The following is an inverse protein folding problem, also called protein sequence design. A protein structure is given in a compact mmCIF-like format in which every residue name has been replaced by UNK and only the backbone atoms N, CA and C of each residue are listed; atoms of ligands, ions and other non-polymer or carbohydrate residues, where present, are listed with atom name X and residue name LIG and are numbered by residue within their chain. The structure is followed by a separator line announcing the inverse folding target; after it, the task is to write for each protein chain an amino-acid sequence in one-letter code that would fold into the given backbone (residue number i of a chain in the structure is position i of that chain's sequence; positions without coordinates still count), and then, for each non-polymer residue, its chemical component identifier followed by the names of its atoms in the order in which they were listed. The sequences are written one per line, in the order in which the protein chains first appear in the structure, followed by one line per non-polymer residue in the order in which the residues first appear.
data_IF_939043212109
#
_entry.id   IF_939043212109
#
_cell.length_a   1.000
_cell.length_b   1.000
_cell.length_c   1.000
_cell.angle_alpha   90.00
_cell.angle_beta   90.00
_cell.angle_gamma   90.00
#
_symmetry.space_group_name_H-M   'P 1'
#
loop_
_entity.id
_entity.type
_entity.pdbx_description
1 polymer ?
#
# COMPACT_ATOMS: atom_id res chain seq x y z
N UNK A 1 34.48 37.10 -8.48
CA UNK A 1 34.41 36.38 -7.85
C UNK A 1 33.06 36.55 -6.80
N UNK A 2 32.19 35.23 -6.99
CA UNK A 2 30.77 35.07 -5.75
C UNK A 2 29.99 34.91 -6.98
N UNK A 3 29.55 33.59 -7.31
CA UNK A 3 28.28 33.50 -7.97
C UNK A 3 27.43 32.95 -6.99
N UNK A 4 26.01 33.32 -6.81
CA UNK A 4 25.36 32.75 -5.62
C UNK A 4 24.87 30.96 -6.18
N UNK A 5 25.02 30.21 -4.95
CA UNK A 5 24.43 29.06 -5.01
C UNK A 5 23.13 29.16 -4.82
N UNK A 6 22.08 29.37 -5.83
CA UNK A 6 21.12 28.64 -6.02
C UNK A 6 21.50 26.87 -6.26
N UNK A 7 21.51 26.37 -5.18
CA UNK A 7 21.46 24.99 -5.47
C UNK A 7 20.40 24.30 -4.87
N UNK A 8 19.24 23.88 -5.18
CA UNK A 8 18.52 23.22 -5.38
C UNK A 8 18.37 22.10 -4.46
N UNK A 9 17.07 21.49 -3.65
CA UNK A 9 16.48 20.68 -2.83
C UNK A 9 14.68 20.73 -3.50
N UNK A 10 14.89 20.49 -4.93
CA UNK A 10 13.11 20.22 -4.98
C UNK A 10 12.73 19.59 -5.68
N UNK A 11 13.31 18.40 -5.58
CA UNK A 11 13.12 16.96 -6.47
C UNK A 11 12.87 15.73 -5.64
N UNK A 12 12.31 15.82 -4.64
CA UNK A 12 12.71 14.58 -4.09
C UNK A 12 10.85 14.84 -3.35
N UNK A 13 10.17 15.04 -3.71
CA UNK A 13 8.30 15.77 -3.45
C UNK A 13 7.63 15.11 -4.32
N UNK A 14 7.90 14.31 -5.21
CA UNK A 14 7.05 14.74 -7.01
C UNK A 14 6.32 13.15 -7.27
N UNK A 15 7.01 12.06 -6.23
CA UNK A 15 6.32 10.78 -6.62
C UNK A 15 5.49 9.60 -5.78
N UNK A 16 4.86 11.20 -5.39
CA UNK A 16 3.98 10.48 -3.61
C UNK A 16 2.25 10.65 -3.81
N UNK A 17 1.93 10.98 -5.03
CA UNK A 17 0.43 11.33 -5.82
C UNK A 17 -0.13 10.58 -6.73
N UNK A 18 0.23 9.81 -7.29
CA UNK A 18 -0.51 8.76 -8.14
C UNK A 18 -0.43 7.05 -8.07
N UNK A 19 0.22 6.85 -6.73
CA UNK A 19 0.06 5.02 -6.61
C UNK A 19 -0.72 4.17 -6.09
N UNK A 20 -1.39 5.22 -5.48
CA UNK A 20 -2.79 4.58 -4.88
C UNK A 20 -3.61 3.69 -5.68
N UNK A 21 -3.57 4.42 -7.01
CA UNK A 21 -4.89 3.41 -7.93
C UNK A 21 -3.82 2.40 -8.53
N UNK A 22 -2.45 2.15 -8.61
CA UNK A 22 -1.98 0.79 -8.98
C UNK A 22 -1.81 -0.11 -8.52
N UNK A 23 -1.21 0.38 -6.84
CA UNK A 23 -1.23 -1.08 -6.11
C UNK A 23 -2.31 -2.23 -5.79
N UNK A 24 -3.65 -1.43 -5.56
CA UNK A 24 -4.96 -2.35 -6.08
C UNK A 24 -5.02 -3.42 -7.34
N UNK A 25 -4.46 -2.38 -8.38
CA UNK A 25 -4.06 -3.19 -9.51
C UNK A 25 -3.52 -4.23 -9.74
N UNK A 26 -2.10 -3.76 -9.31
CA UNK A 26 -1.17 -4.94 -9.19
C UNK A 26 -1.48 -6.19 -7.82
N UNK A 27 -2.01 -5.87 -6.91
CA UNK A 27 -2.46 -6.96 -5.93
C UNK A 27 -3.08 -7.66 -6.63
N UNK A 28 -4.83 -7.51 -6.98
CA UNK A 28 -5.52 -7.78 -7.68
C UNK A 28 -4.99 -8.78 -9.15
N UNK A 29 -3.94 -8.39 -9.60
CA UNK A 29 -3.53 -9.29 -10.70
C UNK A 29 -2.65 -9.99 -10.57
N UNK A 30 -1.78 -10.04 -9.02
CA UNK A 30 -0.85 -10.93 -8.54
C UNK A 30 -2.18 -11.88 -7.78
N UNK A 31 -2.88 -11.57 -7.42
CA UNK A 31 -4.26 -12.54 -6.56
C UNK A 31 -4.43 -13.44 -8.10
N UNK A 32 -4.81 -12.69 -8.68
CA UNK A 32 -5.41 -13.67 -10.06
C UNK A 32 -4.39 -14.62 -10.67
N UNK A 33 -3.07 -14.02 -11.17
CA UNK A 33 -2.02 -14.57 -11.06
C UNK A 33 -1.67 -16.11 -10.32
N UNK A 34 -2.21 -15.49 -9.42
CA UNK A 34 -1.27 -17.37 -8.05
C UNK A 34 -2.49 -18.01 -8.16
N UNK A 35 -3.89 -17.34 -8.20
CA UNK A 35 -5.20 -18.42 -8.03
C UNK A 35 -6.04 -18.59 -9.14
N UNK A 36 -5.25 -19.78 -9.76
CA UNK A 36 -5.89 -20.14 -10.92
C UNK A 36 -7.48 -20.46 -11.20
N UNK A 37 -8.31 -20.49 -9.84
CA UNK A 37 -9.23 -20.74 -9.57
C UNK A 37 -10.51 -19.85 -8.97
N UNK A 38 -10.09 -18.24 -9.28
CA UNK A 38 -10.67 -17.16 -9.69
C UNK A 38 -11.08 -16.60 -10.79
N UNK A 39 -12.48 -16.06 -10.85
CA UNK A 39 -12.41 -16.06 -11.97
C UNK A 39 -12.64 -14.63 -12.24
N UNK A 40 -12.78 -14.36 -13.85
CA UNK A 40 -11.79 -13.25 -14.26
C UNK A 40 -12.79 -11.92 -14.02
N UNK A 41 -14.13 -11.80 -13.40
CA UNK A 41 -15.03 -10.50 -12.72
C UNK A 41 -14.32 -10.64 -11.32
N UNK A 42 -13.68 -11.73 -10.59
CA UNK A 42 -13.21 -11.94 -9.21
C UNK A 42 -12.16 -10.40 -9.30
N UNK A 43 -11.73 -10.30 -10.59
CA UNK A 43 -10.70 -9.17 -10.34
C UNK A 43 -11.25 -7.95 -10.50
N UNK A 44 -11.67 -7.76 -11.25
CA UNK A 44 -12.62 -5.78 -10.73
C UNK A 44 -13.34 -5.79 -9.52
N UNK A 45 -13.90 -7.26 -8.84
CA UNK A 45 -14.20 -6.80 -7.52
C UNK A 45 -13.00 -6.50 -6.17
N UNK A 46 -11.89 -7.27 -6.63
CA UNK A 46 -10.39 -7.25 -5.49
C UNK A 46 -10.81 -5.89 -6.00
N UNK A 47 -10.12 -5.17 -7.14
CA UNK A 47 -9.46 -3.80 -7.54
C UNK A 47 -10.34 -2.55 -6.51
N UNK A 48 -11.99 -2.81 -6.80
CA UNK A 48 -12.95 -1.99 -6.00
C UNK A 48 -12.90 -2.16 -4.75
N UNK A 49 -12.94 -3.34 -3.95
CA UNK A 49 -13.12 -3.29 -2.70
C UNK A 49 -11.55 -2.87 -2.21
N UNK A 50 -10.46 -3.39 -2.72
CA UNK A 50 -9.29 -2.48 -1.91
C UNK A 50 -8.88 -1.12 -2.00
N UNK A 51 -9.53 -0.32 -3.33
CA UNK A 51 -9.12 0.79 -3.19
C UNK A 51 -10.80 1.64 -2.65
N UNK A 52 -11.75 1.09 -2.02
CA UNK A 52 -12.93 1.24 -1.05
C UNK A 52 -12.08 1.39 0.11
N UNK A 53 -11.27 0.55 0.73
CA UNK A 53 -10.66 0.31 1.62
C UNK A 53 -9.50 1.46 1.88
N UNK A 54 -8.80 1.24 1.47
CA UNK A 54 -7.82 2.89 1.26
C UNK A 54 -8.40 4.00 0.99
N UNK A 55 -9.35 4.15 0.25
CA UNK A 55 -10.30 5.56 0.60
C UNK A 55 -11.20 5.84 1.69
N UNK A 56 -12.02 4.82 2.39
CA UNK A 56 -11.62 4.59 3.95
C UNK A 56 -11.16 5.36 5.16
N UNK A 57 -9.87 4.86 5.17
CA UNK A 57 -9.10 4.71 5.57
C UNK A 57 -8.32 6.70 5.73
N UNK A 58 -8.03 6.66 4.07
CA UNK A 58 -7.71 7.97 3.86
C UNK A 58 -9.06 9.24 4.28
N UNK A 59 -10.33 8.63 4.17
CA UNK A 59 -11.18 9.97 4.30
C UNK A 59 -11.08 10.00 6.03
N UNK A 60 -11.14 9.07 6.95
CA UNK A 60 -10.93 9.11 8.43
C UNK A 60 -9.72 10.27 8.68
N UNK A 61 -10.32 11.18 9.77
CA UNK A 61 -9.50 12.50 10.06
C UNK A 61 -8.21 12.36 11.08
N UNK A 62 -8.46 11.21 11.30
CA UNK A 62 -7.36 10.44 12.85
C UNK A 62 -5.95 10.21 11.41
N UNK A 63 -4.97 10.88 11.80
CA UNK A 63 -3.28 10.62 11.33
C UNK A 63 -3.34 9.35 11.41
N UNK A 64 -3.34 8.20 12.04
CA UNK A 64 -2.95 6.86 12.49
C UNK A 64 -3.49 6.10 11.03
N UNK A 65 -4.95 6.36 10.67
CA UNK A 65 -5.24 6.26 9.48
C UNK A 65 -4.95 6.30 8.28
N UNK A 66 -4.19 7.62 8.22
CA UNK A 66 -4.09 7.66 6.99
C UNK A 66 -2.43 7.16 7.17
N UNK A 67 -1.36 7.20 7.86
CA UNK A 67 -0.87 6.61 7.99
C UNK A 67 -0.70 4.99 7.96
N UNK A 68 -1.97 4.08 8.56
CA UNK A 68 -2.02 3.04 7.87
C UNK A 68 -2.27 2.87 6.50
N UNK A 69 -3.05 3.59 6.13
CA UNK A 69 -3.30 3.63 4.19
C UNK A 69 -2.15 3.62 3.53
N UNK A 70 -1.05 4.31 4.04
CA UNK A 70 0.16 4.80 3.56
C UNK A 70 1.19 3.39 3.65
N UNK A 71 1.36 2.83 5.05
CA UNK A 71 1.94 1.40 5.15
C UNK A 71 1.29 0.32 4.80
N UNK A 72 -0.17 0.27 4.65
CA UNK A 72 -1.28 -0.86 3.74
C UNK A 72 -0.71 -0.90 2.17
N UNK A 73 -0.47 0.63 1.76
CA UNK A 73 -0.09 0.61 -0.01
C UNK A 73 1.23 -0.17 -0.34
N UNK A 74 2.13 0.22 0.62
CA UNK A 74 3.53 0.20 0.76
C UNK A 74 3.94 -1.27 0.82
N UNK A 75 3.40 -2.45 2.25
CA UNK A 75 3.02 -3.40 1.99
C UNK A 75 2.36 -4.30 0.76
N UNK A 76 1.77 -4.26 0.45
CA UNK A 76 0.46 -4.83 -0.70
C UNK A 76 1.57 -4.59 -1.93
N UNK A 77 1.97 -3.09 -2.15
CA UNK A 77 3.06 -2.96 -3.47
C UNK A 77 4.20 -3.97 -3.75
N UNK A 78 5.28 -3.93 -2.40
CA UNK A 78 6.23 -5.04 -1.94
C UNK A 78 5.69 -6.91 -2.29
N UNK A 79 4.28 -6.91 -1.36
CA UNK A 79 3.60 -7.83 -1.88
C UNK A 79 3.60 -8.32 -3.34
N UNK A 80 3.15 -7.44 -4.24
CA UNK A 80 2.94 -7.68 -5.16
C UNK A 80 3.65 -7.74 -6.81
N UNK A 81 4.78 -7.49 -6.10
CA UNK A 81 6.44 -7.97 -6.59
C UNK A 81 6.81 -9.26 -6.41
N UNK A 82 6.58 -10.11 -5.21
CA UNK A 82 6.91 -11.43 -5.37
C UNK A 82 6.20 -12.79 -6.08
N UNK A 83 7.05 -13.43 -6.40
CA UNK A 83 6.30 -14.40 -6.71
C UNK A 83 5.65 -15.15 -6.14
N UNK A 84 4.68 -16.49 -7.07
CA UNK A 84 3.58 -17.04 -5.98
C UNK A 84 3.92 -17.62 -5.15
N UNK A 85 4.94 -18.59 -5.03
CA UNK A 85 5.02 -19.64 -4.05
C UNK A 85 5.12 -18.17 -2.79
N UNK A 86 6.53 -17.21 -2.47
CA UNK A 86 6.49 -16.33 -1.71
C UNK A 86 5.30 -15.50 -1.12
N UNK A 87 3.93 -14.87 -2.32
CA UNK A 87 2.87 -14.37 -2.12
C UNK A 87 1.93 -15.34 -1.09
N UNK A 88 1.43 -16.44 -1.38
CA UNK A 88 1.07 -17.47 -1.16
C UNK A 88 0.90 -17.82 0.05
N UNK A 89 2.58 -18.47 0.27
CA UNK A 89 3.12 -18.61 1.92
C UNK A 89 2.94 -17.55 2.64
N UNK A 90 2.81 -16.02 1.98
CA UNK A 90 3.20 -14.65 2.88
C UNK A 90 4.72 -14.92 3.43
N UNK A 91 5.64 -15.99 2.86
CA UNK A 91 7.39 -15.91 2.75
C UNK A 91 7.46 -14.67 2.56
N UNK A 92 7.59 -13.40 2.87
CA UNK A 92 8.38 -12.23 2.77
C UNK A 92 9.96 -12.42 2.40
N UNK A 93 10.74 -14.28 2.97
CA UNK A 93 12.36 -13.98 2.65
C UNK A 93 13.12 -13.16 3.01
N UNK A 94 12.30 -11.67 3.39
CA UNK A 94 13.46 -10.79 3.98
C UNK A 94 13.54 -9.74 2.73
N UNK A 95 12.38 -9.75 2.09
CA UNK A 95 11.99 -8.81 0.70
C UNK A 95 10.63 -7.55 1.19
N UNK A 96 10.39 -8.01 2.38
CA UNK A 96 9.13 -7.14 2.67
C UNK A 96 8.95 -6.85 4.11
N UNK A 97 10.10 -7.28 4.52
CA UNK A 97 9.86 -7.02 6.23
C UNK A 97 10.15 -6.20 6.65
N UNK A 98 10.44 -4.79 6.08
CA UNK A 98 10.53 -3.12 6.42
C UNK A 98 9.02 -2.90 6.20
N UNK A 99 8.60 -3.24 4.89
CA UNK A 99 7.16 -2.78 4.93
C UNK A 99 6.06 -3.77 5.98
N UNK A 100 6.19 -4.51 5.82
CA UNK A 100 5.36 -5.80 7.08
C UNK A 100 5.54 -4.63 8.08
N UNK A 101 6.73 -4.98 9.51
CA UNK A 101 6.67 -4.06 10.40
C UNK A 101 6.32 -2.74 10.06
N UNK A 102 6.50 -2.00 8.95
CA UNK A 102 5.70 -0.77 9.05
C UNK A 102 4.45 -0.70 9.35
N UNK A 103 3.64 -1.82 8.76
CA UNK A 103 2.21 -2.06 8.27
C UNK A 103 1.56 -2.34 9.58
N UNK A 104 2.29 -3.66 10.13
CA UNK A 104 2.43 -4.08 12.12
C UNK A 104 1.98 -3.04 12.63
N UNK A 105 3.03 -2.04 12.77
CA UNK A 105 3.23 -1.15 13.58
C UNK A 105 2.06 0.28 13.27
N UNK A 106 1.51 0.31 12.27
CA UNK A 106 0.40 1.09 11.91
C UNK A 106 -0.95 0.88 12.07
N UNK A 107 -0.95 -0.58 12.25
CA UNK A 107 -2.43 -1.58 12.46
C UNK A 107 -2.45 -1.19 13.79
N UNK A 108 -1.42 -1.19 14.97
CA UNK A 108 -1.18 -0.82 16.10
C UNK A 108 -1.42 0.25 17.00
N UNK A 109 -1.08 1.37 16.24
CA UNK A 109 -1.81 2.83 16.30
C UNK A 109 -3.13 2.85 15.63
N UNK A 110 -3.06 2.29 14.95
CA UNK A 110 -5.11 2.71 14.21
C UNK A 110 -6.28 1.69 14.73
N UNK A 111 -5.91 0.81 15.62
CA UNK A 111 -6.69 -0.08 16.35
C UNK A 111 -7.65 0.52 17.02
N UNK A 112 -6.84 1.63 17.98
CA UNK A 112 -7.38 2.38 19.35
C UNK A 112 -8.02 3.60 18.12
N UNK A 113 -8.17 4.07 17.23
CA UNK A 113 -8.74 5.57 16.56
C UNK A 113 -9.66 5.46 15.13
N UNK A 114 -8.66 4.31 14.81
CA UNK A 114 -9.12 3.96 13.01
C UNK A 114 -10.83 3.35 13.68
N UNK A 115 -11.26 2.51 14.56
CA UNK A 115 -12.10 1.76 15.28
C UNK A 115 -13.44 2.92 15.39
N UNK A 116 -13.20 3.72 15.54
CA UNK A 116 -14.53 4.76 16.06
C UNK A 116 -15.43 5.51 14.81
N UNK A 117 -15.90 4.24 14.21
CA UNK A 117 -17.10 4.46 13.21
C UNK A 117 -18.33 5.40 13.95
N UNK A 118 -18.11 6.14 15.06
CA UNK A 118 -19.54 6.85 15.43
C UNK A 118 -20.58 7.02 13.88
#
# INVERSE_FOLDING_TARGET
MRTNPITLICALALCSVVVGGCVGNNLCAKKQECNDSLEDDSYGVCVESYNGGIAALRANKESECQELAVAMLAYDACRAALDCDDFEEADLGGKCDDERDDFEDAINDADLECTSFD
#
